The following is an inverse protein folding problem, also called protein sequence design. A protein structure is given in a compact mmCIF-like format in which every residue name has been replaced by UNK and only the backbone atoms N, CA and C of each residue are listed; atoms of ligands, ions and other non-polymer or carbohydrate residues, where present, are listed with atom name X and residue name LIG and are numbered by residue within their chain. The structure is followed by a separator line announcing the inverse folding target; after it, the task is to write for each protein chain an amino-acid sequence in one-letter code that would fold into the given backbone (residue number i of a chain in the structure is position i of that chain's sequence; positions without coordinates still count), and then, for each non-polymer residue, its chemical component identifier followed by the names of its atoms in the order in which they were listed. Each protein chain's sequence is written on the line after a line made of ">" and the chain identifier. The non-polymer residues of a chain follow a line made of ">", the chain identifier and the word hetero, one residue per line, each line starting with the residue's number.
data_IF_352490799565
#
_entry.id   IF_352490799565
#
_cell.length_a   1.000
_cell.length_b   1.000
_cell.length_c   1.000
_cell.angle_alpha   90.00
_cell.angle_beta   90.00
_cell.angle_gamma   90.00
#
_symmetry.space_group_name_H-M   'P 1'
#
loop_
_entity.id
_entity.type
_entity.pdbx_description
1 polymer ?
#
# COMPACT_ATOMS: atom_id res chain seq x y z
N UNK A 1 9.97 3.66 -2.56
CA UNK A 1 8.70 2.64 -2.01
C UNK A 1 8.85 1.26 -1.28
N UNK A 2 8.67 0.80 -0.43
CA UNK A 2 8.33 -0.79 0.31
C UNK A 2 6.98 -1.13 0.35
N UNK A 3 6.93 -1.98 -0.57
CA UNK A 3 5.45 -2.87 -0.64
C UNK A 3 4.52 -2.48 1.32
N UNK A 4 5.36 -3.60 1.93
CA UNK A 4 5.38 -3.47 3.77
C UNK A 4 4.88 -2.05 4.46
N UNK A 5 6.28 -1.46 4.15
CA UNK A 5 7.08 -0.56 5.17
C UNK A 5 6.19 1.24 4.35
N UNK A 6 6.11 1.17 3.32
CA UNK A 6 5.29 2.16 2.85
C UNK A 6 6.60 3.20 2.16
N UNK A 7 6.70 4.57 2.22
CA UNK A 7 7.72 5.29 1.61
C UNK A 7 8.65 5.54 2.70
N UNK A 8 10.23 5.57 2.06
CA UNK A 8 11.18 5.28 2.61
C UNK A 8 12.18 6.11 1.74
N UNK A 9 13.71 6.66 2.78
CA UNK A 9 14.54 6.95 2.12
C UNK A 9 15.82 5.82 2.29
N UNK A 10 16.25 5.05 1.10
CA UNK A 10 17.72 4.81 1.02
C UNK A 10 18.69 5.59 1.50
N UNK A 11 19.48 5.23 2.64
CA UNK A 11 20.49 5.67 3.03
C UNK A 11 22.02 5.55 2.99
N UNK A 12 21.88 3.97 3.16
CA UNK A 12 22.73 3.49 2.71
C UNK A 12 22.84 2.09 1.88
N UNK A 13 23.93 1.09 1.74
CA UNK A 13 24.57 0.04 1.07
C UNK A 13 25.83 -0.66 2.01
N UNK A 14 25.39 -1.88 2.18
CA UNK A 14 25.91 -2.18 2.99
C UNK A 14 26.26 -3.52 3.09
N UNK A 15 27.56 -4.51 3.35
CA UNK A 15 27.74 -5.70 3.00
C UNK A 15 27.50 -6.34 4.55
N UNK A 16 26.27 -7.20 4.94
CA UNK A 16 25.61 -7.56 6.52
C UNK A 16 25.60 -9.15 6.27
N UNK A 17 26.60 -9.94 7.15
CA UNK A 17 26.41 -10.96 7.55
C UNK A 17 24.84 -11.80 8.13
N UNK A 18 24.03 -12.50 7.84
CA UNK A 18 22.75 -13.04 8.21
C UNK A 18 22.77 -14.42 7.99
N UNK A 19 22.54 -14.98 9.08
CA UNK A 19 22.43 -16.52 8.92
C UNK A 19 23.76 -17.49 8.23
N UNK A 20 25.03 -16.86 8.25
CA UNK A 20 26.19 -17.59 8.08
C UNK A 20 25.87 -16.80 6.33
N UNK A 21 25.77 -16.12 5.92
CA UNK A 21 25.63 -15.50 3.88
C UNK A 21 25.79 -13.77 4.09
N UNK A 22 27.02 -14.18 3.57
CA UNK A 22 27.05 -12.19 3.38
C UNK A 22 26.56 -11.48 2.21
N UNK A 23 25.75 -10.89 2.26
CA UNK A 23 24.86 -10.05 1.41
C UNK A 23 24.98 -8.78 1.39
N UNK A 24 24.42 -8.10 0.64
CA UNK A 24 24.57 -6.85 -0.28
C UNK A 24 22.86 -5.81 0.74
N UNK A 25 22.73 -5.18 1.23
CA UNK A 25 21.59 -4.89 1.54
C UNK A 25 21.57 -3.24 1.44
N UNK A 26 20.47 -3.16 1.00
CA UNK A 26 19.96 -1.48 1.14
C UNK A 26 19.64 -1.26 2.24
N UNK A 27 20.13 -0.06 3.19
CA UNK A 27 19.23 0.15 4.51
C UNK A 27 18.48 1.58 4.37
N UNK A 28 16.87 1.29 4.47
CA UNK A 28 16.17 1.96 3.88
C UNK A 28 15.53 2.93 5.55
N UNK A 29 15.17 3.40 5.46
CA UNK A 29 14.98 4.51 6.43
C UNK A 29 13.36 5.03 6.25
N UNK A 30 12.47 4.07 6.97
CA UNK A 30 11.23 4.96 7.21
C UNK A 30 10.25 5.00 8.25
N UNK A 31 10.14 6.72 8.58
CA UNK A 31 10.19 7.05 9.62
C UNK A 31 11.70 7.05 10.52
N UNK A 32 10.83 6.40 12.09
CA UNK A 32 12.32 6.16 13.14
C UNK A 32 13.11 4.77 12.73
N UNK A 33 12.33 4.21 11.91
CA UNK A 33 12.69 2.23 11.39
C UNK A 33 13.68 1.89 10.43
N UNK A 34 14.69 1.44 10.89
CA UNK A 34 15.82 1.21 9.11
C UNK A 34 15.20 0.00 9.56
N UNK A 35 14.69 -0.31 8.10
CA UNK A 35 14.56 -1.68 7.28
C UNK A 35 15.58 -1.77 5.99
N UNK A 36 16.17 -3.39 6.28
CA UNK A 36 17.29 -3.90 6.13
C UNK A 36 16.56 -4.31 4.57
N UNK A 37 16.94 -3.97 3.47
CA UNK A 37 16.39 -5.17 2.06
C UNK A 37 17.39 -5.54 1.35
N UNK A 38 17.49 -6.91 1.35
CA UNK A 38 18.44 -7.99 0.32
C UNK A 38 18.56 -6.73 -1.23
N UNK A 39 20.04 -6.73 -1.23
CA UNK A 39 19.97 -6.80 -2.94
C UNK A 39 20.26 -7.73 -4.02
N UNK A 40 19.02 -8.45 -3.89
CA UNK A 40 19.30 -9.71 -5.03
C UNK A 40 18.14 -9.56 -6.11
N UNK A 41 17.71 -10.46 -6.70
CA UNK A 41 16.95 -10.64 -8.30
C UNK A 41 15.60 -10.57 -7.63
N UNK A 42 15.10 -10.53 -6.31
CA UNK A 42 13.92 -10.22 -5.99
C UNK A 42 13.98 -8.61 -5.53
N UNK A 43 14.58 -7.85 -5.39
CA UNK A 43 14.90 -6.49 -4.99
C UNK A 43 13.87 -5.48 -5.95
N UNK A 44 13.37 -5.55 -7.07
CA UNK A 44 12.24 -5.00 -7.57
C UNK A 44 10.88 -5.21 -7.11
N UNK A 45 10.57 -6.12 -6.27
CA UNK A 45 9.56 -6.59 -5.93
C UNK A 45 9.35 -6.21 -4.29
N UNK A 46 10.29 -5.76 -3.92
CA UNK A 46 10.39 -4.97 -2.33
C UNK A 46 10.57 -3.48 -2.39
N UNK A 47 11.77 -3.10 -3.22
CA UNK A 47 11.59 -1.57 -3.56
C UNK A 47 11.53 -1.28 -4.70
N UNK A 48 10.58 -0.01 -5.23
CA UNK A 48 10.25 0.58 -6.27
C UNK A 48 10.33 2.38 -6.17
N UNK A 49 10.51 2.94 -6.89
CA UNK A 49 10.07 4.25 -7.21
C UNK A 49 9.14 5.00 -6.63
N UNK A 50 8.82 5.43 -6.31
CA UNK A 50 7.82 6.16 -5.83
C UNK A 50 7.02 6.61 -7.83
N UNK A 51 5.41 6.92 -7.28
CA UNK A 51 5.15 7.41 -8.97
C UNK A 51 4.94 8.40 -8.96
N UNK A 52 5.47 8.96 -10.08
CA UNK A 52 5.53 10.14 -10.66
C UNK A 52 3.68 11.08 -10.75
N UNK A 53 3.84 12.20 -10.78
CA UNK A 53 3.07 13.21 -11.44
C UNK A 53 2.09 12.64 -12.32
N UNK A 54 2.79 12.28 -13.47
CA UNK A 54 1.74 11.64 -14.86
C UNK A 54 1.14 10.52 -14.13
N UNK A 55 1.96 9.73 -13.30
CA UNK A 55 1.49 8.27 -12.81
C UNK A 55 0.22 8.35 -11.78
N UNK A 56 -0.05 9.58 -10.78
CA UNK A 56 -0.81 9.67 -10.31
C UNK A 56 -2.16 9.73 -10.92
N UNK A 57 -2.21 10.64 -11.98
CA UNK A 57 -3.63 10.95 -12.47
C UNK A 57 -4.19 9.33 -13.03
N UNK A 58 -3.50 8.43 -13.58
CA UNK A 58 -3.54 7.37 -13.75
C UNK A 58 -5.05 6.18 -12.48
N UNK A 59 -3.36 6.42 -11.36
CA UNK A 59 -4.04 6.32 -10.37
C UNK A 59 -5.18 6.69 -9.76
N UNK A 60 -5.60 7.48 -9.78
CA UNK A 60 -6.81 8.36 -9.55
C UNK A 60 -8.31 7.94 -10.33
N UNK A 61 -8.07 7.30 -11.49
CA UNK A 61 -8.67 6.67 -12.27
C UNK A 61 -9.12 5.14 -11.85
N UNK A 62 -7.80 4.84 -11.18
CA UNK A 62 -8.13 3.63 -10.65
C UNK A 62 -9.23 3.29 -9.87
N UNK A 63 -8.76 4.10 -8.69
CA UNK A 63 -9.63 4.65 -7.71
C UNK A 63 -11.40 4.40 -7.79
N UNK A 64 -11.83 5.26 -8.99
CA UNK A 64 -12.86 5.16 -9.13
C UNK A 64 -13.29 3.92 -10.53
N UNK A 65 -12.72 2.99 -10.64
CA UNK A 65 -13.16 1.71 -11.36
C UNK A 65 -13.80 0.76 -9.87
N UNK A 66 -14.24 -0.05 -10.54
CA UNK A 66 -15.04 -1.36 -9.35
C UNK A 66 -14.37 -1.75 -9.41
N UNK A 67 -13.79 -2.21 -7.60
CA UNK A 67 -12.86 -3.47 -7.15
C UNK A 67 -12.92 -4.67 -7.80
N UNK A 68 -12.32 -5.62 -7.50
CA UNK A 68 -12.43 -7.01 -7.55
C UNK A 68 -13.50 -7.55 -6.90
N UNK A 69 -14.19 -8.47 -6.91
CA UNK A 69 -14.76 -8.87 -5.88
C UNK A 69 -14.56 -10.16 -4.93
N UNK A 70 -14.22 -9.71 -4.20
CA UNK A 70 -14.02 -10.52 -2.66
C UNK A 70 -14.64 -11.50 -2.26
N UNK A 71 -14.30 -12.75 -2.15
CA UNK A 71 -14.77 -13.74 -0.90
C UNK A 71 -15.28 -13.34 0.18
N UNK A 72 -16.83 -13.85 0.71
CA UNK A 72 -17.33 -13.85 2.03
C UNK A 72 -16.28 -14.32 2.81
N UNK A 73 -15.50 -15.58 2.56
CA UNK A 73 -14.58 -16.43 3.75
C UNK A 73 -13.56 -15.25 4.04
N UNK A 74 -13.25 -14.94 5.14
CA UNK A 74 -12.35 -14.54 5.91
C UNK A 74 -10.75 -14.58 5.47
N UNK A 75 -10.27 -15.99 5.19
CA UNK A 75 -9.19 -16.65 4.81
C UNK A 75 -8.62 -16.66 3.53
N UNK A 76 -9.94 -17.04 3.01
CA UNK A 76 -9.46 -16.87 1.38
C UNK A 76 -9.31 -15.17 0.98
N UNK A 77 -10.31 -14.26 1.75
CA UNK A 77 -10.37 -13.18 1.43
C UNK A 77 -8.64 -12.39 1.40
N UNK A 78 -8.56 -12.78 2.85
CA UNK A 78 -6.95 -12.37 3.61
C UNK A 78 -5.95 -13.13 2.17
N UNK A 79 -6.30 -14.09 2.06
CA UNK A 79 -4.78 -15.21 1.20
C UNK A 79 -5.37 -14.25 -0.16
N UNK A 80 -6.14 -13.81 -0.83
CA UNK A 80 -6.33 -13.02 -2.15
C UNK A 80 -5.91 -11.50 -2.50
N UNK A 81 -6.02 -10.88 -1.36
CA UNK A 81 -5.81 -9.20 -0.53
C UNK A 81 -4.08 -9.88 -0.39
N UNK A 82 -3.60 -10.26 -0.11
CA UNK A 82 -1.96 -10.93 0.06
C UNK A 82 -1.21 -10.84 -1.02
N UNK A 83 -1.82 -11.89 -2.21
CA UNK A 83 -1.78 -12.07 -3.35
C UNK A 83 -1.49 -10.68 -4.19
N UNK A 84 -2.65 -10.31 -4.17
CA UNK A 84 -2.94 -8.98 -4.70
C UNK A 84 -1.40 -8.23 -4.54
N UNK A 85 -1.06 -7.42 -3.67
CA UNK A 85 -0.19 -6.54 -3.10
C UNK A 85 1.50 -7.34 -3.48
N UNK A 86 1.59 -8.04 -3.65
CA UNK A 86 2.74 -8.83 -4.32
C UNK A 86 3.70 -8.35 -4.62
N UNK A 87 3.12 -7.84 -5.99
CA UNK A 87 3.82 -7.21 -6.78
C UNK A 87 4.55 -5.52 -6.35
N UNK A 88 3.57 -5.09 -5.31
CA UNK A 88 4.40 -4.02 -5.29
C UNK A 88 3.97 -3.02 -6.00
N UNK A 89 2.88 -2.93 -6.60
CA UNK A 89 2.74 -1.50 -7.90
C UNK A 89 1.73 -1.13 -7.32
N UNK A 90 1.91 -0.09 -7.52
CA UNK A 90 0.46 1.35 -6.93
C UNK A 90 -0.27 0.42 -7.43
N UNK A 91 -0.40 0.45 -8.81
CA UNK A 91 -2.13 -0.14 -9.19
C UNK A 91 -2.62 -1.40 -8.26
N UNK A 92 -2.50 -2.04 -8.33
CA UNK A 92 -2.64 -3.02 -7.06
C UNK A 92 -3.09 -2.50 -5.50
N UNK A 93 -1.93 -1.45 -5.24
CA UNK A 93 -2.55 -0.79 -3.43
C UNK A 93 -4.12 -0.15 -4.32
N UNK A 94 -3.94 0.37 -4.93
CA UNK A 94 -5.72 0.68 -5.57
C UNK A 94 -6.68 -0.13 -5.86
N UNK A 95 -6.30 -1.31 -6.70
CA UNK A 95 -7.42 -2.38 -6.68
C UNK A 95 -8.14 -2.62 -4.98
N UNK A 96 -6.54 -3.25 -4.14
CA UNK A 96 -7.17 -3.76 -3.21
C UNK A 96 -8.03 -2.68 -2.04
N UNK A 97 -7.60 -1.26 -2.05
CA UNK A 97 -8.41 -0.44 -2.03
C UNK A 97 -9.63 -0.39 -2.06
N UNK A 98 -10.16 -0.49 -3.29
CA UNK A 98 -11.36 -0.73 -3.91
C UNK A 98 -11.99 -1.60 -3.68
N UNK A 99 -11.33 -2.71 -3.73
CA UNK A 99 -12.51 -3.94 -3.67
C UNK A 99 -13.02 -3.44 -2.21
N UNK A 100 -11.73 -3.50 -0.67
CA UNK A 100 -12.43 -3.71 0.47
C UNK A 100 -13.09 -2.18 0.65
N UNK A 101 -13.46 -1.19 -0.01
CA UNK A 101 -14.15 0.02 -0.19
C UNK A 101 -15.56 -0.99 -0.83
N UNK A 102 -16.22 -1.62 -1.81
CA UNK A 102 -16.80 -1.78 -2.27
C UNK A 102 -17.45 -3.13 -1.63
N UNK A 103 -16.64 -4.13 -0.80
CA UNK A 103 -17.04 -4.99 -0.10
C UNK A 103 -17.26 -4.26 1.54
N UNK A 104 -17.36 -3.55 1.93
CA UNK A 104 -17.70 -2.96 3.18
C UNK A 104 -19.07 -2.13 2.90
N UNK A 105 -19.59 -2.17 1.80
CA UNK A 105 -20.92 -1.49 1.35
C UNK A 105 -21.95 -2.51 1.97
N UNK A 106 -21.88 -3.95 2.18
CA UNK A 106 -22.49 -5.10 1.99
C UNK A 106 -22.43 -5.84 3.11
N UNK A 107 -20.58 -5.91 3.90
CA UNK A 107 -20.36 -6.60 4.86
C UNK A 107 -19.19 -6.10 5.23
N UNK A 108 -19.35 -6.48 6.83
CA UNK A 108 -18.66 -5.21 7.67
C UNK A 108 -16.97 -5.99 7.38
N UNK A 109 -16.41 -5.30 7.59
CA UNK A 109 -14.67 -5.56 7.30
C UNK A 109 -14.44 -5.98 8.88
N UNK A 110 -13.42 -7.55 8.46
CA UNK A 110 -12.97 -7.93 10.06
C UNK A 110 -11.77 -7.12 10.46
N UNK A 111 -10.99 -7.32 11.44
CA UNK A 111 -9.95 -6.44 11.70
C UNK A 111 -8.79 -6.23 11.24
N UNK A 112 -8.30 -7.89 10.16
CA UNK A 112 -7.15 -7.69 9.18
C UNK A 112 -7.97 -7.14 8.06
N UNK A 113 -8.92 -6.87 7.71
CA UNK A 113 -8.97 -6.14 6.52
C UNK A 113 -9.36 -4.60 6.77
N UNK A 114 -9.64 -4.25 8.02
CA UNK A 114 -9.54 -3.14 8.67
C UNK A 114 -7.82 -2.29 8.30
N UNK A 115 -7.12 -2.78 8.98
CA UNK A 115 -5.60 -2.97 9.18
C UNK A 115 -5.46 -2.98 7.55
N UNK A 116 -5.23 -3.59 6.78
CA UNK A 116 -4.85 -3.97 5.34
C UNK A 116 -5.58 -2.87 4.54
N UNK A 117 -6.35 -2.19 4.84
CA UNK A 117 -7.42 -1.13 4.50
C UNK A 117 -6.78 0.16 4.54
N UNK A 118 -6.19 0.39 5.98
CA UNK A 118 -5.90 1.83 6.62
C UNK A 118 -4.13 1.48 6.42
N UNK A 119 -3.67 0.32 5.70
CA UNK A 119 -2.47 0.50 5.77
C UNK A 119 -2.01 0.43 4.11
N UNK A 120 -2.77 0.20 3.63
CA UNK A 120 -3.04 0.34 2.27
C UNK A 120 -3.62 2.15 1.50
N UNK A 121 -4.31 2.57 2.70
CA UNK A 121 -4.53 4.05 2.44
C UNK A 121 -3.58 4.99 2.67
N UNK A 122 -2.78 4.92 4.11
CA UNK A 122 -1.47 5.63 4.51
C UNK A 122 -0.24 5.58 3.26
N UNK A 123 -0.26 4.30 3.04
CA UNK A 123 0.72 3.90 1.79
C UNK A 123 0.77 5.01 0.53
N UNK A 124 -0.71 5.11 0.05
CA UNK A 124 -1.07 5.30 -0.96
C UNK A 124 -0.95 7.21 -0.74
N UNK A 125 -1.27 7.49 -0.08
CA UNK A 125 -1.41 9.06 0.51
C UNK A 125 -0.09 9.56 0.89
N UNK A 126 0.86 8.79 1.46
CA UNK A 126 2.21 9.54 1.69
C UNK A 126 3.19 9.47 0.65
N UNK A 127 2.77 8.73 -0.59
CA UNK A 127 3.26 8.09 -2.18
C UNK A 127 2.87 9.62 -2.71
N UNK A 128 1.35 9.79 -2.39
CA UNK A 128 0.89 10.66 -3.53
C UNK A 128 1.25 12.22 -3.29
N UNK A 129 1.45 12.05 -1.53
CA UNK A 129 2.28 13.82 -0.96
C UNK A 129 3.42 13.82 -1.65
N UNK A 130 4.46 13.08 -1.31
CA UNK A 130 5.73 12.63 -1.80
C UNK A 130 5.63 13.29 -3.58
N UNK A 131 4.74 12.73 -4.23
CA UNK A 131 4.78 12.84 -5.74
C UNK A 131 4.26 14.50 -6.07
N UNK A 132 3.51 14.59 -5.18
CA UNK A 132 2.90 16.12 -5.50
C UNK A 132 3.58 17.47 -4.73
N UNK A 133 4.57 16.77 -3.82
CA UNK A 133 5.18 17.71 -2.81
C UNK A 133 4.15 18.53 -1.98
N UNK A 134 3.16 18.31 -1.69
CA UNK A 134 1.84 18.59 -0.80
C UNK A 134 2.05 18.26 0.88
N UNK A 135 1.41 18.55 1.38
CA UNK A 135 0.95 17.99 2.77
C UNK A 135 -0.36 16.82 2.61
N UNK A 136 0.10 15.41 2.76
CA UNK A 136 -1.16 14.28 3.63
C UNK A 136 -2.32 14.52 3.35
N UNK A 137 -2.76 16.22 4.41
CA UNK A 137 -4.57 16.04 4.92
C UNK A 137 -4.68 16.75 3.46
N UNK A 138 -4.23 17.38 2.52
CA UNK A 138 -4.23 17.75 1.58
C UNK A 138 -5.03 17.23 0.98
N UNK A 139 -4.03 15.87 0.07
CA UNK A 139 -3.99 15.21 -0.52
C UNK A 139 -5.85 13.80 0.15
N UNK A 140 -5.66 13.86 1.09
CA UNK A 140 -6.58 13.01 1.48
C UNK A 140 -7.85 13.74 1.39
N UNK A 141 -8.22 15.04 1.80
CA UNK A 141 -9.53 16.02 0.86
C UNK A 141 -9.38 15.63 -0.11
N UNK A 142 -8.81 15.62 -1.44
CA UNK A 142 -9.06 15.24 -2.48
C UNK A 142 -9.60 13.59 -3.15
N UNK A 143 -8.97 13.03 -1.90
CA UNK A 143 -9.16 11.36 -2.47
C UNK A 143 -10.36 10.76 -1.52
N UNK A 144 -11.01 11.32 -0.49
CA UNK A 144 -11.38 10.95 0.60
C UNK A 144 -12.66 10.56 0.19
N UNK A 145 -13.35 10.46 -1.31
CA UNK A 145 -14.48 9.78 -1.66
C UNK A 145 -13.87 8.64 -2.41
N UNK A 146 -12.81 8.81 -2.31
CA UNK A 146 -12.51 7.42 -3.39
C UNK A 146 -11.43 6.16 -2.46
N UNK A 147 -11.06 6.81 -1.13
CA UNK A 147 -10.43 5.98 -0.34
C UNK A 147 -11.06 5.57 1.16
N UNK A 148 -11.92 6.39 1.33
CA UNK A 148 -13.15 6.25 2.58
C UNK A 148 -13.67 5.11 2.32
N UNK A 149 -13.79 4.10 3.31
CA UNK A 149 -14.91 3.15 3.84
C UNK A 149 -16.12 3.89 3.81
N UNK A 150 -17.81 3.56 3.51
CA UNK A 150 -18.61 4.43 3.66
C UNK A 150 -18.92 3.84 5.16
N UNK A 151 -19.22 4.91 5.94
CA UNK A 151 -19.48 4.72 7.43
C UNK A 151 -20.92 4.07 7.26
N UNK A 152 -21.05 2.77 7.81
CA UNK A 152 -22.24 1.86 7.48
C UNK A 152 -23.50 2.86 8.53
N UNK A 153 -23.96 3.68 8.11
CA UNK A 153 -25.50 4.48 8.89
C UNK A 153 -25.85 3.31 10.05
N UNK A 154 -25.33 3.55 10.67
CA UNK A 154 -26.26 2.67 12.02
C UNK A 154 -27.63 3.36 12.07
N UNK A 155 -28.34 2.55 11.34
CA UNK A 155 -29.59 2.35 11.91
C UNK A 155 -30.02 1.95 12.77
N UNK A 156 -30.10 2.87 13.77
CA UNK A 156 -30.88 3.25 15.07
C UNK A 156 -32.29 2.54 15.24
#
# INVERSE_FOLDING_TARGET
>A
MHWTYGLGSVVRLENRELLGKKMLYYAVQVGDMTVWVPNDDQLSTRLRRPSSKGQLARLKTLLTKPGATLPQDRHERKTLLLEMLKDGRPESLCKVIRSLVVFARNHPLNDNDQALLKRAQTALLAEWSFALGTNPEDVEAQLHKHIAVPTASVVV
#
